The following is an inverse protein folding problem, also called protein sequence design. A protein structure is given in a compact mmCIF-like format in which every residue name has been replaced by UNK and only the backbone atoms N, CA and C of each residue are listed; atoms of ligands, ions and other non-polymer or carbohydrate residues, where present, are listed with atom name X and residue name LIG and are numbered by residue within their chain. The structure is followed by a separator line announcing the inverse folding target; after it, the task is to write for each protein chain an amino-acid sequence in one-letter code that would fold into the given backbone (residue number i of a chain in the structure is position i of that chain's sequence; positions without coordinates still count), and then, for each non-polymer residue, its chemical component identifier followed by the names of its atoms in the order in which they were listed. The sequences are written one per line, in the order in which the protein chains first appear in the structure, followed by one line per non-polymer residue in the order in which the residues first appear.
data_IF_064170871908
#
_entry.id   IF_064170871908
#
_cell.length_a   1.000
_cell.length_b   1.000
_cell.length_c   1.000
_cell.angle_alpha   90.00
_cell.angle_beta   90.00
_cell.angle_gamma   90.00
#
_symmetry.space_group_name_H-M   'P 1'
#
loop_
_entity.id
_entity.type
_entity.pdbx_description
1 polymer ?
#
# COMPACT_ATOMS: atom_id res chain seq x y z
N UNK A 1 1.66 -22.72 -30.74
CA UNK A 1 0.99 -21.89 -29.50
C UNK A 1 1.43 -21.84 -28.34
N UNK A 2 2.02 -22.61 -27.98
CA UNK A 2 3.32 -21.99 -26.74
C UNK A 2 3.91 -20.64 -26.65
N UNK A 3 4.43 -20.63 -27.95
CA UNK A 3 5.70 -19.24 -27.78
C UNK A 3 4.69 -18.21 -27.88
N UNK A 4 3.46 -18.22 -28.95
CA UNK A 4 2.71 -16.75 -28.20
C UNK A 4 2.25 -16.78 -27.08
N UNK A 5 1.81 -17.54 -26.30
CA UNK A 5 1.48 -17.67 -24.73
C UNK A 5 2.30 -17.30 -24.25
N UNK A 6 3.44 -17.20 -24.15
CA UNK A 6 4.72 -16.96 -23.09
C UNK A 6 4.89 -15.70 -23.89
N UNK A 7 5.35 -15.30 -24.50
CA UNK A 7 5.20 -14.33 -24.97
C UNK A 7 4.25 -12.74 -24.50
N UNK A 8 3.07 -13.22 -24.90
CA UNK A 8 2.33 -12.42 -23.85
C UNK A 8 2.22 -12.30 -22.37
N UNK A 9 2.33 -13.70 -22.00
CA UNK A 9 2.64 -13.31 -20.02
C UNK A 9 3.31 -12.96 -19.82
N UNK A 10 4.70 -12.39 -20.76
CA UNK A 10 5.74 -11.39 -20.35
C UNK A 10 5.58 -9.73 -20.42
N UNK A 11 4.59 -9.55 -21.78
CA UNK A 11 4.30 -8.43 -21.60
C UNK A 11 3.33 -7.65 -20.82
N UNK A 12 2.70 -8.80 -19.91
CA UNK A 12 1.77 -8.42 -19.28
C UNK A 12 2.32 -8.11 -17.99
N UNK A 13 3.41 -9.18 -17.81
CA UNK A 13 3.96 -9.08 -16.46
C UNK A 13 4.91 -8.16 -16.55
N UNK A 14 5.32 -7.18 -17.40
CA UNK A 14 6.25 -5.87 -17.86
C UNK A 14 5.75 -4.93 -17.60
N UNK A 15 4.55 -4.78 -18.22
CA UNK A 15 3.07 -4.03 -18.08
C UNK A 15 2.82 -3.54 -16.18
N UNK A 16 2.76 -5.09 -15.83
CA UNK A 16 2.36 -4.51 -14.28
C UNK A 16 3.34 -3.84 -13.78
N UNK A 17 4.74 -4.56 -13.87
CA UNK A 17 5.91 -3.82 -12.97
C UNK A 17 5.87 -2.22 -13.28
N UNK A 18 6.04 -2.20 -14.49
CA UNK A 18 5.98 -0.55 -14.98
C UNK A 18 5.27 0.17 -14.37
N UNK A 19 3.77 -0.49 -14.11
CA UNK A 19 2.71 0.41 -13.51
C UNK A 19 3.11 -0.03 -11.99
N UNK A 20 3.20 -0.59 -11.23
CA UNK A 20 3.87 -0.43 -9.83
C UNK A 20 4.87 0.59 -9.66
N UNK A 21 5.97 0.11 -10.45
CA UNK A 21 6.90 2.10 -10.87
C UNK A 21 5.90 3.05 -10.51
N UNK A 22 5.28 3.50 -11.33
CA UNK A 22 4.23 4.96 -11.65
C UNK A 22 3.71 4.85 -10.90
N UNK A 23 3.06 3.84 -9.49
CA UNK A 23 2.38 4.23 -8.69
C UNK A 23 3.27 4.81 -7.54
N UNK A 24 4.36 5.25 -7.48
CA UNK A 24 5.22 4.80 -6.32
C UNK A 24 5.07 6.72 -6.50
N UNK A 25 5.12 7.48 -7.52
CA UNK A 25 4.73 8.79 -7.40
C UNK A 25 3.71 9.24 -6.62
N UNK A 26 2.27 8.86 -7.24
CA UNK A 26 1.27 9.44 -6.43
C UNK A 26 1.49 9.39 -4.80
N UNK A 27 2.31 7.47 -4.52
CA UNK A 27 2.49 7.74 -3.19
C UNK A 27 3.26 8.74 -2.41
N UNK A 28 4.05 8.94 -2.96
CA UNK A 28 5.04 10.13 -2.53
C UNK A 28 4.38 11.49 -2.24
N UNK A 29 3.56 11.80 -3.41
CA UNK A 29 2.43 12.62 -3.36
C UNK A 29 1.58 12.79 -2.45
N UNK A 30 1.49 11.68 -1.80
CA UNK A 30 0.03 11.31 -0.98
C UNK A 30 0.75 11.44 0.43
N UNK A 31 1.58 10.87 0.59
CA UNK A 31 2.33 11.22 1.88
C UNK A 31 3.17 12.27 2.27
N UNK A 32 3.38 13.84 0.98
CA UNK A 32 3.73 14.73 1.43
C UNK A 32 2.43 15.58 1.76
N UNK A 33 1.07 15.50 0.54
CA UNK A 33 0.31 16.23 1.33
C UNK A 33 -0.21 16.24 2.65
N UNK A 34 -0.49 14.50 2.87
CA UNK A 34 -0.55 14.28 4.67
C UNK A 34 0.40 14.69 5.75
N UNK A 35 1.08 15.04 5.43
CA UNK A 35 2.94 15.30 6.12
C UNK A 35 2.45 17.31 6.20
N UNK A 36 2.50 17.79 5.50
CA UNK A 36 1.66 19.26 5.27
C UNK A 36 0.37 19.73 5.72
N UNK A 37 -0.33 18.92 5.30
CA UNK A 37 -2.14 18.94 6.10
C UNK A 37 -2.46 18.60 7.56
N UNK A 38 -1.34 17.45 7.78
CA UNK A 38 -1.68 17.75 9.79
C UNK A 38 0.07 17.49 10.15
N UNK A 39 0.42 18.69 10.39
CA UNK A 39 1.24 18.78 11.40
C UNK A 39 1.25 18.65 12.58
N UNK A 40 2.29 17.76 13.13
CA UNK A 40 2.53 17.80 14.78
C UNK A 40 3.60 18.26 15.09
N UNK A 41 3.88 19.11 15.28
CA UNK A 41 5.17 19.65 15.66
C UNK A 41 5.75 19.39 17.66
N UNK A 42 5.09 18.60 18.29
CA UNK A 42 4.74 17.87 19.00
C UNK A 42 5.80 17.19 19.17
N UNK A 43 5.88 16.52 18.05
CA UNK A 43 7.32 15.42 17.66
C UNK A 43 8.49 15.34 17.07
N UNK A 44 9.29 14.59 16.80
CA UNK A 44 10.56 14.67 16.42
C UNK A 44 9.87 14.24 14.49
N UNK A 45 10.90 15.22 13.82
CA UNK A 45 10.32 15.52 12.19
C UNK A 45 10.38 14.15 11.83
N UNK A 46 11.13 12.96 12.32
CA UNK A 46 11.24 11.16 12.17
C UNK A 46 9.21 10.46 12.12
N UNK A 47 9.41 11.14 13.88
CA UNK A 47 7.83 10.91 13.85
C UNK A 47 6.76 11.21 13.31
N UNK A 48 6.70 12.44 12.91
CA UNK A 48 6.16 13.30 12.25
C UNK A 48 6.14 12.66 10.59
N UNK A 49 6.81 11.64 9.91
CA UNK A 49 6.61 11.25 8.82
C UNK A 49 5.84 10.04 8.51
N UNK A 50 5.72 9.50 9.93
CA UNK A 50 5.77 7.94 10.14
C UNK A 50 3.88 7.90 9.86
N UNK A 51 2.50 8.58 10.27
CA UNK A 51 1.41 8.59 9.86
C UNK A 51 1.31 8.92 8.21
N UNK A 52 2.07 9.90 7.83
CA UNK A 52 1.66 9.98 6.41
C UNK A 52 2.16 8.64 5.22
N UNK A 53 3.58 8.33 5.92
CA UNK A 53 4.21 7.52 5.10
C UNK A 53 3.08 5.36 5.53
N UNK A 54 2.41 5.43 6.56
CA UNK A 54 1.12 4.64 6.63
C UNK A 54 0.57 4.62 5.72
N UNK A 55 -0.25 5.73 5.38
CA UNK A 55 -1.02 5.70 4.66
C UNK A 55 -0.76 5.86 3.00
N UNK A 56 0.30 6.20 2.21
CA UNK A 56 0.94 6.11 1.61
C UNK A 56 1.15 4.45 1.34
N UNK A 57 1.80 3.51 2.23
CA UNK A 57 2.07 2.51 1.76
C UNK A 57 1.17 1.78 1.92
N UNK A 58 -0.41 1.78 2.69
CA UNK A 58 -1.70 1.32 2.74
C UNK A 58 -2.30 1.57 1.46
N UNK A 59 -2.53 2.87 1.22
CA UNK A 59 -2.90 2.98 -0.38
C UNK A 59 -2.29 2.28 -1.15
N UNK A 60 -1.30 2.08 -1.36
CA UNK A 60 -0.13 1.69 -2.46
C UNK A 60 -0.46 -0.05 -2.11
N UNK A 61 -0.22 -0.45 -1.38
CA UNK A 61 -0.72 -2.25 -0.95
C UNK A 61 -2.24 -2.52 -1.42
N UNK A 62 -3.38 -1.25 -1.03
CA UNK A 62 -4.81 -1.69 -1.55
C UNK A 62 -4.60 -1.60 -3.05
N UNK A 63 -3.95 -0.63 -3.28
CA UNK A 63 -4.18 -0.73 -5.10
C UNK A 63 -3.31 -1.88 -5.93
N UNK A 64 -2.24 -2.12 -5.02
CA UNK A 64 -1.78 -3.34 -5.38
C UNK A 64 -2.35 -4.74 -5.70
N UNK A 65 -3.09 -5.04 -4.56
CA UNK A 65 -4.19 -5.72 -4.23
C UNK A 65 -5.22 -5.88 -4.81
N UNK A 66 -5.84 -4.29 -5.10
CA UNK A 66 -7.19 -4.21 -6.14
C UNK A 66 -6.40 -4.59 -7.70
N UNK A 67 -5.24 -4.63 -8.34
CA UNK A 67 -4.89 -5.02 -9.55
C UNK A 67 -4.79 -6.56 -10.11
N UNK A 68 -6.44 -6.82 -9.42
CA UNK A 68 -6.83 -8.19 -10.23
C UNK A 68 -6.43 -9.13 -10.86
N UNK A 69 -4.81 -8.93 -12.07
CA UNK A 69 -4.44 -9.51 -12.76
C UNK A 69 -3.82 -10.76 -12.91
N UNK A 70 -3.08 -10.67 -11.38
CA UNK A 70 -2.03 -11.94 -10.80
C UNK A 70 -2.27 -11.68 -9.51
N UNK A 71 -2.00 -13.38 -8.83
CA UNK A 71 -1.80 -13.73 -7.99
C UNK A 71 -0.21 -12.94 -7.47
N UNK A 72 0.57 -12.65 -7.98
CA UNK A 72 2.34 -12.35 -7.77
C UNK A 72 1.86 -10.71 -6.83
N UNK A 73 1.14 -9.98 -7.47
CA UNK A 73 0.64 -8.69 -6.72
C UNK A 73 0.28 -9.03 -5.78
N UNK A 74 -0.50 -9.67 -5.49
CA UNK A 74 -1.07 -10.28 -3.79
C UNK A 74 0.26 -10.52 -2.95
N UNK A 75 1.22 -11.20 -3.89
CA UNK A 75 2.40 -11.60 -2.95
C UNK A 75 3.08 -9.95 -2.83
N UNK A 76 2.89 -9.51 -3.77
CA UNK A 76 3.32 -8.06 -3.60
C UNK A 76 3.29 -7.45 -2.55
N UNK A 77 1.75 -7.24 -2.41
CA UNK A 77 1.19 -5.98 -1.87
C UNK A 77 1.45 -6.91 -0.17
N UNK A 78 1.65 -7.55 0.45
CA UNK A 78 1.13 -8.49 1.42
C UNK A 78 2.50 -8.20 2.54
N UNK A 79 3.92 -7.90 1.77
CA UNK A 79 5.17 -7.37 2.58
C UNK A 79 4.59 -6.18 3.29
N UNK A 80 4.05 -5.30 2.31
CA UNK A 80 3.31 -3.45 2.40
C UNK A 80 2.49 -3.29 3.37
N UNK A 81 1.49 -4.90 3.22
CA UNK A 81 1.02 -4.42 4.16
C UNK A 81 1.03 -4.37 5.51
N UNK A 82 2.18 -5.79 5.77
CA UNK A 82 2.58 -6.26 7.25
C UNK A 82 3.36 -4.49 7.72
N UNK A 83 3.99 -4.60 6.77
CA UNK A 83 4.87 -2.49 7.26
C UNK A 83 4.68 -2.03 7.94
N UNK A 84 2.68 -1.76 6.88
CA UNK A 84 1.98 -0.65 7.44
C UNK A 84 1.33 -0.72 8.01
N UNK A 85 1.04 -2.19 8.77
CA UNK A 85 0.33 -2.91 9.57
C UNK A 85 1.63 -2.35 10.86
N UNK A 86 2.76 -3.08 10.91
CA UNK A 86 3.93 -2.79 12.08
C UNK A 86 4.16 -1.04 12.33
N UNK A 87 4.24 -0.28 11.41
CA UNK A 87 4.37 1.20 11.45
C UNK A 87 2.96 1.56 12.43
N UNK A 88 1.94 1.27 12.00
CA UNK A 88 0.89 1.45 12.41
C UNK A 88 0.72 1.05 14.19
N UNK A 89 1.09 -0.05 14.48
CA UNK A 89 0.75 -0.43 15.91
C UNK A 89 1.64 0.44 16.59
N UNK A 90 2.87 0.87 15.91
CA UNK A 90 4.11 1.57 16.27
C UNK A 90 3.82 3.02 16.99
N UNK A 91 3.17 4.22 15.93
CA UNK A 91 2.43 5.55 15.64
C UNK A 91 1.06 4.90 16.36
N UNK A 92 0.11 3.81 17.19
CA UNK A 92 -0.24 3.73 18.07
C UNK A 92 0.42 3.48 19.44
N UNK A 93 0.67 2.78 19.45
CA UNK A 93 1.39 3.05 21.08
C UNK A 93 2.10 4.29 21.70
N UNK A 94 3.19 4.64 20.69
CA UNK A 94 3.42 6.27 20.57
C UNK A 94 2.13 7.91 20.25
N UNK A 95 0.90 7.42 20.15
CA UNK A 95 -0.36 8.15 20.44
C UNK A 95 0.21 9.20 19.35
N UNK A 96 1.11 8.93 18.09
CA UNK A 96 1.40 9.99 16.82
C UNK A 96 0.22 10.48 16.05
N UNK A 97 -0.16 11.44 15.85
CA UNK A 97 -1.37 12.11 14.85
C UNK A 97 -2.52 11.41 15.01
N UNK A 98 -3.45 11.12 16.11
CA UNK A 98 -4.94 10.60 16.63
C UNK A 98 -5.85 10.77 15.11
N UNK A 99 -5.90 12.13 14.21
CA UNK A 99 -6.56 12.21 12.89
C UNK A 99 -6.28 11.04 12.10
N UNK A 100 -4.38 11.22 12.03
CA UNK A 100 -3.72 10.39 10.59
C UNK A 100 -4.10 9.11 11.13
N UNK A 101 -4.36 8.27 12.24
CA UNK A 101 -4.16 7.10 13.34
C UNK A 101 -5.63 6.68 12.50
N UNK A 102 -7.11 7.24 12.27
CA UNK A 102 -8.01 7.18 12.08
C UNK A 102 -8.31 6.64 10.41
N UNK A 103 -7.13 8.07 9.91
CA UNK A 103 -7.54 7.33 8.09
C UNK A 103 -6.89 6.01 8.22
N UNK A 104 -5.89 6.09 8.99
CA UNK A 104 -4.66 4.87 8.56
C UNK A 104 -5.35 3.21 8.91
N UNK A 105 -6.05 3.37 10.20
CA UNK A 105 -6.75 1.96 10.24
C UNK A 105 -7.90 1.62 9.19
N UNK A 106 -8.72 2.78 8.79
CA UNK A 106 -9.40 2.41 7.89
C UNK A 106 -8.82 2.06 6.24
N UNK A 107 -7.91 2.57 6.30
CA UNK A 107 -7.47 2.22 4.87
C UNK A 107 -6.49 0.78 5.33
N UNK A 108 -6.36 0.44 6.67
CA UNK A 108 -5.51 -1.12 6.65
C UNK A 108 -6.55 -1.79 6.78
N UNK A 109 -7.62 -1.80 7.04
CA UNK A 109 -8.83 -2.20 7.20
C UNK A 109 -9.25 -2.79 5.42
N UNK A 110 -9.55 -1.69 4.89
CA UNK A 110 -9.97 -1.68 3.23
C UNK A 110 -8.83 -2.65 2.60
N UNK A 111 -7.32 -2.57 2.84
CA UNK A 111 -6.85 -3.18 2.10
C UNK A 111 -6.66 -4.69 2.61
N UNK A 112 -6.71 -4.88 3.77
CA UNK A 112 -6.93 -6.35 3.98
C UNK A 112 -8.29 -7.03 3.38
N UNK A 113 -9.58 -6.76 3.76
CA UNK A 113 -10.79 -7.01 3.38
C UNK A 113 -10.60 -7.09 1.15
N UNK A 114 -9.92 -6.05 1.18
CA UNK A 114 -9.23 -6.29 -0.61
C UNK A 114 -8.64 -7.29 -0.81
N UNK A 115 -7.47 -7.78 0.29
CA UNK A 115 -6.30 -8.30 0.19
C UNK A 115 -7.30 -10.11 -0.11
N UNK A 116 -8.00 -10.36 0.99
CA UNK A 116 -8.77 -11.42 1.49
C UNK A 116 -9.70 -11.51 0.27
N UNK A 117 -10.33 -10.83 -0.29
CA UNK A 117 -11.42 -10.65 -1.57
C UNK A 117 -10.36 -11.38 -2.83
N UNK A 118 -9.21 -11.13 -3.26
CA UNK A 118 -8.11 -11.34 -3.81
C UNK A 118 -7.85 -12.40 -4.05
N UNK A 119 -7.61 -13.32 -3.18
CA UNK A 119 -7.11 -14.60 -2.36
C UNK A 119 -7.95 -15.67 -3.02
N UNK A 120 -9.13 -15.40 -2.65
CA UNK A 120 -9.93 -16.29 -2.88
C UNK A 120 -10.64 -16.31 -4.36
N UNK A 121 -10.28 -14.98 -4.50
CA UNK A 121 -10.91 -15.10 -6.17
C UNK A 121 -10.11 -15.80 -7.04
N UNK A 122 -8.67 -16.21 -6.75
CA UNK A 122 -7.51 -16.50 -7.36
C UNK A 122 -7.24 -17.83 -7.11
N UNK A 123 -7.86 -18.57 -6.05
CA UNK A 123 -7.77 -20.07 -5.04
C UNK A 123 -8.68 -20.68 -5.71
N UNK A 124 -10.21 -20.04 -6.02
CA UNK A 124 -10.98 -20.68 -6.66
C UNK A 124 -10.89 -20.93 -8.18
#
# INVERSE_FOLDING_TARGET
MVKKFIWYKKHIMFGSVLLLIAMLGPMVLLATILYYRYPDTAVSRMNQCIPPAISAISAWALCTSWLWFYLFNFYLSLPAFFLALALHIYATLKKLNPKLQRLNSALLLATFVIGLLSFFYFDI
#
